data_IF_594976422500
#
_entry.id   IF_594976422500
#
_cell.length_a   1.000
_cell.length_b   1.000
_cell.length_c   1.000
_cell.angle_alpha   90.00
_cell.angle_beta   90.00
_cell.angle_gamma   90.00
#
_symmetry.space_group_name_H-M   'P 1'
#
loop_
_entity.id
_entity.type
_entity.pdbx_description
1 polymer ?
#
# COMPACT_ATOMS: atom_id res chain seq x y z
N UNK A 1 -4.01 5.45 22.03
CA UNK A 1 -4.78 5.31 21.31
C UNK A 1 -5.44 4.08 21.35
N UNK A 2 -6.22 3.50 22.13
CA UNK A 2 -6.83 1.81 22.25
C UNK A 2 -7.00 1.37 21.45
N UNK A 3 -6.71 -0.03 21.49
CA UNK A 3 -6.57 -1.20 20.40
C UNK A 3 -8.84 -1.22 20.64
N UNK A 4 -9.27 0.17 21.35
CA UNK A 4 -11.03 -0.01 21.25
C UNK A 4 -11.07 0.15 20.03
N UNK A 5 -11.81 -1.19 19.03
CA UNK A 5 -12.48 -1.25 18.07
C UNK A 5 -13.81 0.41 18.12
N UNK A 6 -13.78 1.06 16.85
CA UNK A 6 -14.67 2.17 16.92
C UNK A 6 -15.99 1.65 17.18
N UNK A 7 -16.98 2.35 18.00
CA UNK A 7 -18.25 2.49 18.20
C UNK A 7 -18.76 2.22 17.00
N UNK A 8 -18.42 2.88 15.71
CA UNK A 8 -18.94 2.44 14.32
C UNK A 8 -18.54 1.24 13.75
N UNK A 9 -17.94 0.43 14.50
CA UNK A 9 -17.10 -0.90 13.61
C UNK A 9 -18.40 -1.70 13.68
N UNK A 10 -18.66 -2.31 12.14
CA UNK A 10 -19.80 -3.50 12.21
C UNK A 10 -19.37 -4.44 13.34
N UNK A 11 -20.50 -4.94 13.96
CA UNK A 11 -20.37 -5.88 15.16
C UNK A 11 -19.78 -7.41 14.42
N UNK A 12 -20.64 -7.33 13.20
CA UNK A 12 -19.97 -8.89 12.26
C UNK A 12 -19.54 -8.58 10.88
N UNK A 13 -18.48 -9.28 10.27
CA UNK A 13 -18.19 -9.31 9.22
C UNK A 13 -18.32 -10.33 8.51
N UNK A 14 -18.98 -9.95 7.25
CA UNK A 14 -18.99 -11.59 6.30
C UNK A 14 -18.05 -12.37 6.21
N UNK A 15 -17.85 -13.99 6.62
CA UNK A 15 -16.40 -14.55 5.83
C UNK A 15 -16.12 -14.13 4.43
N UNK A 16 -15.31 -13.81 4.22
CA UNK A 16 -14.56 -13.26 3.23
C UNK A 16 -13.98 -14.45 2.76
N UNK A 17 -13.86 -15.27 1.59
CA UNK A 17 -13.25 -16.23 1.40
C UNK A 17 -11.93 -15.83 0.60
N UNK A 18 -10.80 -16.67 0.60
CA UNK A 18 -9.52 -16.32 0.00
C UNK A 18 -10.11 -15.93 -1.68
N UNK A 19 -8.89 -15.19 -1.96
CA UNK A 19 -8.81 -15.01 -3.70
C UNK A 19 -7.79 -15.75 -4.04
N UNK A 20 -8.10 -16.24 -4.85
CA UNK A 20 -6.82 -17.41 -5.56
C UNK A 20 -5.73 -16.31 -6.02
N UNK A 21 -4.69 -16.13 -6.05
CA UNK A 21 -3.05 -15.42 -6.56
C UNK A 21 -3.13 -13.86 -5.73
N UNK A 22 -4.15 -13.84 -4.61
CA UNK A 22 -3.75 -12.95 -3.78
C UNK A 22 -3.49 -13.22 -2.53
N UNK A 23 -2.12 -12.70 -1.61
CA UNK A 23 -1.89 -12.98 -0.83
C UNK A 23 -1.64 -11.40 0.03
N UNK A 24 -2.27 -11.44 1.73
CA UNK A 24 -2.68 -10.53 1.77
C UNK A 24 -1.73 -10.44 3.40
N UNK A 25 -0.81 -9.73 3.98
CA UNK A 25 -0.39 -9.19 5.34
C UNK A 25 -0.14 -8.17 5.70
N UNK A 26 -0.26 -7.73 7.47
CA UNK A 26 -0.14 -6.68 7.79
C UNK A 26 0.79 -6.89 9.02
N UNK A 27 1.63 -5.76 9.31
CA UNK A 27 2.69 -6.24 10.10
C UNK A 27 2.92 -4.27 11.00
N UNK A 28 3.56 -4.57 12.27
CA UNK A 28 3.64 -2.82 12.92
C UNK A 28 4.92 -2.15 12.55
N UNK A 29 5.11 -1.61 11.52
CA UNK A 29 6.09 -1.27 11.11
C UNK A 29 6.96 0.01 11.97
N UNK A 30 6.18 0.81 13.09
CA UNK A 30 5.95 1.74 14.22
C UNK A 30 6.43 2.82 13.38
N UNK A 31 5.21 3.14 12.13
CA UNK A 31 5.93 4.08 11.53
C UNK A 31 4.99 5.77 12.13
N UNK A 32 4.31 5.57 12.86
CA UNK A 32 3.97 6.51 13.40
C UNK A 32 2.93 6.22 15.26
N UNK A 33 2.68 4.65 14.91
CA UNK A 33 1.98 4.12 16.28
C UNK A 33 3.03 3.05 16.94
N UNK A 34 2.91 2.66 18.15
CA UNK A 34 3.36 2.04 18.79
C UNK A 34 1.85 0.56 18.88
N UNK A 35 2.65 -0.61 19.18
CA UNK A 35 1.43 -1.20 19.12
C UNK A 35 -0.02 -1.69 18.19
N UNK A 36 0.62 -1.41 17.26
CA UNK A 36 -0.80 -1.24 16.27
C UNK A 36 0.06 -1.56 14.54
N UNK A 37 -1.27 -2.46 14.07
CA UNK A 37 -0.76 -2.95 12.37
C UNK A 37 -0.92 -1.57 11.73
N UNK A 38 0.25 -0.99 10.90
CA UNK A 38 0.41 0.17 10.84
C UNK A 38 1.15 -0.03 8.74
N UNK A 39 1.38 -1.19 8.50
CA UNK A 39 1.91 -1.88 7.09
C UNK A 39 0.98 -2.51 6.48
N UNK A 40 0.25 -2.43 5.28
CA UNK A 40 -0.35 -3.64 4.62
C UNK A 40 0.75 -4.23 3.57
N UNK A 41 0.95 -5.43 3.32
CA UNK A 41 1.35 -5.65 2.41
C UNK A 41 0.12 -6.72 1.56
N UNK A 42 0.02 -6.44 0.05
CA UNK A 42 -0.79 -7.74 -1.01
C UNK A 42 0.19 -7.74 -1.71
N UNK A 43 0.20 -9.16 -1.83
CA UNK A 43 0.99 -9.78 -3.50
C UNK A 43 0.24 -10.46 -4.51
N UNK A 44 0.74 -10.68 -5.27
CA UNK A 44 -0.79 -10.35 -6.42
C UNK A 44 0.62 -11.59 -7.60
N UNK A 45 0.32 -12.81 -7.97
CA UNK A 45 0.88 -13.82 -8.65
C UNK A 45 1.13 -13.78 -10.20
N UNK A 46 1.82 -13.22 -10.66
CA UNK A 46 2.42 -13.88 -11.75
C UNK A 46 1.35 -13.50 -12.89
N UNK A 47 1.17 -12.64 -13.69
CA UNK A 47 0.10 -12.28 -15.05
C UNK A 47 -0.46 -12.04 -14.53
N UNK A 48 -0.82 -11.19 -12.85
CA UNK A 48 -2.08 -10.17 -12.66
C UNK A 48 -2.29 -9.15 -13.25
N UNK A 49 -3.45 -9.23 -13.98
CA UNK A 49 -3.75 -7.56 -14.42
C UNK A 49 -4.51 -6.48 -12.95
N UNK A 50 -3.92 -5.19 -12.84
CA UNK A 50 -4.43 -4.00 -12.20
C UNK A 50 -4.79 -2.68 -13.00
N UNK A 51 -5.91 -2.44 -12.16
CA UNK A 51 -6.20 -1.56 -12.44
C UNK A 51 -6.84 -0.43 -11.03
N UNK A 52 -6.90 0.95 -11.66
CA UNK A 52 -6.48 1.73 -10.46
C UNK A 52 -7.07 3.18 -10.77
N UNK A 53 -7.66 3.69 -9.87
CA UNK A 53 -8.13 5.39 -10.39
C UNK A 53 -7.36 6.26 -8.94
N UNK A 54 -6.87 7.31 -9.18
CA UNK A 54 -5.80 8.22 -8.42
C UNK A 54 -6.93 9.79 -8.00
N UNK A 55 -6.84 10.32 -6.75
CA UNK A 55 -7.34 11.56 -6.41
C UNK A 55 -6.77 12.36 -7.72
N UNK A 56 -7.92 13.52 -7.87
CA UNK A 56 -7.98 14.84 -9.26
C UNK A 56 -7.48 15.85 -8.00
N UNK A 57 -7.16 15.74 -6.84
CA UNK A 57 -6.36 16.90 -6.40
C UNK A 57 -5.05 17.53 -7.53
N UNK A 58 -5.01 18.70 -6.63
CA UNK A 58 -3.85 19.44 -7.53
C UNK A 58 -2.60 19.16 -6.27
N UNK A 59 -3.30 18.64 -5.50
CA UNK A 59 -1.82 18.37 -4.76
C UNK A 59 -1.63 16.77 -4.16
N UNK A 60 -1.41 16.20 -5.05
CA UNK A 60 -1.20 14.54 -4.94
C UNK A 60 -0.25 14.16 -3.99
N UNK A 61 -0.57 13.04 -2.96
CA UNK A 61 1.21 12.68 -2.04
C UNK A 61 2.13 11.80 -3.02
N UNK A 62 3.35 11.80 -2.66
CA UNK A 62 4.28 11.10 -3.16
C UNK A 62 4.29 9.93 -3.74
N UNK A 63 3.41 9.19 -2.88
CA UNK A 63 2.70 7.70 -2.96
C UNK A 63 1.68 8.00 -4.43
N UNK A 64 0.77 8.60 -4.52
CA UNK A 64 0.26 8.68 -5.44
C UNK A 64 0.63 8.80 -7.22
N UNK A 65 1.99 9.49 -7.27
CA UNK A 65 2.62 9.89 -7.95
C UNK A 65 3.11 8.66 -8.71
N UNK A 66 3.52 7.94 -7.60
CA UNK A 66 4.39 6.75 -8.32
C UNK A 66 3.82 5.94 -8.30
N UNK A 67 2.81 5.39 -7.86
CA UNK A 67 1.61 4.60 -8.67
C UNK A 67 0.72 4.93 -9.62
N UNK A 68 0.51 6.34 -9.87
CA UNK A 68 0.18 6.26 -11.00
C UNK A 68 1.09 6.52 -12.79
N UNK A 69 2.36 6.49 -12.16
CA UNK A 69 3.89 5.81 -13.25
C UNK A 69 3.74 4.55 -13.20
N UNK A 70 3.49 3.87 -12.03
CA UNK A 70 3.89 2.38 -12.25
C UNK A 70 2.14 1.82 -12.76
N UNK A 71 1.55 2.12 -12.54
CA UNK A 71 0.00 1.45 -13.12
C UNK A 71 -0.13 1.40 -14.63
N UNK A 72 0.71 2.20 -15.57
CA UNK A 72 0.22 2.67 -16.66
C UNK A 72 0.23 1.47 -18.08
N UNK A 73 1.29 0.31 -17.46
CA UNK A 73 1.34 -0.91 -18.20
C UNK A 73 0.34 -2.15 -17.45
N UNK A 74 -0.97 -1.46 -16.83
CA UNK A 74 -2.55 -2.62 -16.19
C UNK A 74 -0.89 -3.78 -15.32
N UNK A 75 -0.24 -3.98 -14.73
CA UNK A 75 0.55 -4.93 -14.49
C UNK A 75 1.09 -4.01 -12.96
N UNK A 76 0.79 -5.37 -11.65
CA UNK A 76 1.87 -5.43 -10.37
C UNK A 76 1.73 -6.35 -9.64
N UNK A 77 2.74 -6.69 -9.11
CA UNK A 77 2.69 -7.66 -8.14
C UNK A 77 2.80 -7.76 -6.32
N UNK A 78 3.27 -6.26 -6.17
CA UNK A 78 2.67 -5.74 -5.03
C UNK A 78 2.04 -4.90 -4.69
N UNK A 79 1.51 -4.65 -3.42
CA UNK A 79 0.98 -3.36 -3.08
C UNK A 79 1.19 -2.90 -1.47
N UNK A 80 1.66 -1.64 -1.33
CA UNK A 80 1.87 -1.49 -0.13
C UNK A 80 1.93 -0.08 0.39
N UNK A 81 0.75 -0.46 1.47
CA UNK A 81 -0.18 0.53 1.91
C UNK A 81 0.36 0.97 3.50
N UNK A 82 0.38 1.76 3.67
CA UNK A 82 1.33 2.09 4.82
C UNK A 82 0.08 3.34 6.08
N UNK A 83 -0.03 3.37 6.94
CA UNK A 83 -0.95 4.58 7.71
C UNK A 83 -0.07 5.26 8.77
N UNK A 84 -0.91 6.59 9.38
CA UNK A 84 -0.15 6.99 9.80
C UNK A 84 0.49 8.33 9.74
N UNK A 85 1.60 7.94 8.32
CA UNK A 85 1.86 9.03 7.61
C UNK A 85 1.23 9.01 5.75
N UNK A 86 0.84 10.13 5.53
CA UNK A 86 0.43 10.18 4.57
C UNK A 86 1.44 10.16 3.00
N UNK A 87 2.40 10.55 3.84
CA UNK A 87 4.14 11.32 2.66
C UNK A 87 3.57 12.48 1.69
N UNK A 88 2.32 13.54 2.34
CA UNK A 88 2.04 14.35 1.42
C UNK A 88 2.70 15.79 1.43
N UNK A 89 2.92 16.71 0.89
CA UNK A 89 3.56 18.25 0.86
C UNK A 89 5.14 17.51 1.35
N UNK A 90 5.42 16.38 0.99
CA UNK A 90 7.47 16.24 1.38
C UNK A 90 8.51 16.52 0.49
N UNK A 91 8.01 16.90 -0.85
CA UNK A 91 9.20 17.31 -1.94
C UNK A 91 9.47 16.33 -2.43
N UNK A 92 11.14 16.56 -2.76
CA UNK A 92 11.63 15.83 -3.30
C UNK A 92 12.37 14.64 -2.18
N UNK A 93 12.38 14.80 -0.72
CA UNK A 93 12.63 13.67 0.04
C UNK A 93 11.70 12.57 -0.13
N UNK A 94 10.14 13.07 0.00
CA UNK A 94 8.97 12.03 -0.04
C UNK A 94 8.99 11.45 -1.49
N UNK A 95 9.32 11.84 -2.52
CA UNK A 95 9.58 10.79 -3.74
C UNK A 95 10.98 9.93 -3.51
N UNK A 96 11.74 10.04 -3.31
CA UNK A 96 12.76 9.47 -2.28
C UNK A 96 12.66 8.23 -1.40
N UNK A 97 11.58 8.39 -0.32
CA UNK A 97 11.24 7.90 0.60
C UNK A 97 10.03 6.73 0.32
N UNK A 98 8.90 7.00 -1.04
CA UNK A 98 8.17 6.27 -1.92
C UNK A 98 8.83 5.85 -2.36
N UNK A 99 10.05 6.00 -3.39
CA UNK A 99 11.16 4.85 -4.55
C UNK A 99 11.61 3.84 -3.62
N UNK A 100 11.68 3.75 -2.33
CA UNK A 100 12.80 3.14 -1.46
C UNK A 100 12.04 2.16 -1.56
N UNK A 101 10.90 2.64 -0.47
CA UNK A 101 9.70 1.55 -0.01
C UNK A 101 9.47 0.45 -0.86
N UNK A 102 9.45 1.02 -2.45
CA UNK A 102 8.81 0.31 -3.92
C UNK A 102 10.23 -0.63 -4.40
N UNK A 103 11.47 -0.51 -4.23
CA UNK A 103 12.42 -0.99 -4.03
C UNK A 103 12.25 -2.42 -3.21
N UNK A 104 12.21 -1.77 -2.31
CA UNK A 104 11.95 -2.75 -0.82
C UNK A 104 11.19 -3.78 -1.17
N UNK A 105 9.79 -3.18 -1.31
CA UNK A 105 8.73 -3.97 -1.68
C UNK A 105 9.09 -4.75 -3.11
N UNK A 106 9.60 -4.50 -3.85
CA UNK A 106 10.30 -5.06 -5.62
C UNK A 106 10.82 -6.65 -5.31
N UNK A 107 11.92 -6.31 -3.99
CA UNK A 107 12.94 -7.30 -3.83
C UNK A 107 12.12 -8.17 -2.88
N UNK A 108 11.37 -8.08 -2.06
CA UNK A 108 10.88 -9.05 -1.00
C UNK A 108 8.98 -9.50 -1.77
N UNK A 109 8.65 -8.96 -2.67
CA UNK A 109 7.84 -9.82 -3.88
C UNK A 109 8.90 -10.56 -5.13
N UNK A 110 10.25 -10.37 -5.47
CA UNK A 110 10.61 -11.03 -6.07
C UNK A 110 10.33 -10.31 -7.45
N UNK A 111 9.92 -8.96 -7.72
CA UNK A 111 9.65 -8.76 -8.92
C UNK A 111 10.18 -7.07 -8.99
N UNK A 112 10.07 -6.38 -10.16
CA UNK A 112 11.01 -4.94 -10.27
C UNK A 112 9.65 -3.49 -9.82
N UNK A 113 10.46 -2.72 -9.41
CA UNK A 113 10.02 -1.72 -8.69
C UNK A 113 8.72 -0.84 -9.52
N UNK A 114 8.78 -1.17 -11.31
CA UNK A 114 7.49 -1.25 -11.69
C UNK A 114 6.47 -1.42 -11.68
N UNK A 115 6.44 -2.89 -11.03
CA UNK A 115 5.13 -3.96 -10.88
C UNK A 115 4.45 -3.40 -9.06
N UNK A 116 5.15 -2.18 -8.22
CA UNK A 116 4.99 -1.69 -7.23
C UNK A 116 3.74 -0.79 -7.21
#
# INVERSE_FOLDING_TARGET
MSATISPLAPKKYPNMPDIEGVRIATAEAGIKYKNRTDLLTMVFDAGTTVAGVFTKSKCPSAPVDFCRQNLGHGKARVLVVNSGNANAFTGNKGRASTAMTGEAAAKAAGCTPDEV
#
